data_IF_675057863253
#
_entry.id   IF_675057863253
#
_cell.length_a   1.000
_cell.length_b   1.000
_cell.length_c   1.000
_cell.angle_alpha   90.00
_cell.angle_beta   90.00
_cell.angle_gamma   90.00
#
_symmetry.space_group_name_H-M   'P 1'
#
loop_
_entity.id
_entity.type
_entity.pdbx_description
1 polymer ?
#
# COMPACT_ATOMS: atom_id res chain seq x y z
N UNK A 1 -3.87 -9.03 27.46
CA UNK A 1 -3.02 -8.48 26.44
C UNK A 1 -2.85 -9.91 25.36
N UNK A 2 -2.84 -9.13 23.90
CA UNK A 2 -2.41 -10.49 23.03
C UNK A 2 -1.09 -10.57 23.31
N UNK A 3 -0.88 -12.11 23.21
CA UNK A 3 1.35 -11.89 23.20
C UNK A 3 1.57 -11.40 21.94
N UNK A 4 2.63 -10.80 22.05
CA UNK A 4 3.89 -10.43 21.27
C UNK A 4 4.21 -11.75 20.30
N UNK A 5 4.09 -11.67 18.71
CA UNK A 5 4.51 -12.37 18.06
C UNK A 5 5.34 -11.87 17.13
N UNK A 6 6.46 -12.40 16.51
CA UNK A 6 7.55 -12.05 15.51
C UNK A 6 7.61 -12.51 14.20
N UNK A 7 7.95 -11.69 13.40
CA UNK A 7 8.63 -12.38 11.72
C UNK A 7 9.72 -12.29 11.81
N UNK A 8 9.93 -13.17 11.04
CA UNK A 8 11.81 -13.33 10.58
C UNK A 8 11.77 -12.33 9.06
N UNK A 9 12.41 -11.01 9.51
CA UNK A 9 12.37 -9.70 8.55
C UNK A 9 13.88 -9.40 8.70
N UNK A 10 14.24 -8.48 7.27
CA UNK A 10 15.16 -7.56 7.65
C UNK A 10 15.35 -6.42 8.16
N UNK A 11 16.06 -5.61 9.28
CA UNK A 11 17.63 -6.34 9.60
C UNK A 11 17.21 -7.24 10.64
N UNK A 12 16.77 -7.67 11.09
CA UNK A 12 16.43 -8.36 12.48
C UNK A 12 14.86 -9.12 12.36
N UNK A 13 13.87 -9.53 13.31
CA UNK A 13 12.83 -10.19 13.42
C UNK A 13 11.76 -8.26 14.27
N UNK A 14 10.58 -8.75 13.27
CA UNK A 14 10.04 -7.56 13.61
C UNK A 14 9.26 -7.92 14.38
N UNK A 15 9.00 -7.35 15.61
CA UNK A 15 7.84 -7.51 16.53
C UNK A 15 6.08 -7.35 16.78
N UNK A 16 5.69 -7.44 16.96
CA UNK A 16 3.93 -6.70 16.60
C UNK A 16 3.17 -7.72 18.02
N UNK A 17 2.23 -6.70 18.25
CA UNK A 17 0.66 -7.74 18.71
C UNK A 17 -0.18 -7.44 18.01
N UNK A 18 -1.04 -8.51 17.69
CA UNK A 18 -1.75 -8.67 16.64
C UNK A 18 -2.94 -7.71 16.60
N UNK A 19 -3.64 -7.54 18.31
CA UNK A 19 -4.42 -6.00 18.22
C UNK A 19 -4.12 -4.76 17.41
N UNK A 20 -2.93 -4.57 17.44
CA UNK A 20 -2.10 -3.07 17.13
C UNK A 20 -1.70 -3.24 15.68
N UNK A 21 -1.95 -4.01 14.91
CA UNK A 21 -1.55 -4.52 13.75
C UNK A 21 -2.81 -4.29 12.49
N UNK A 22 -2.20 -3.23 11.42
CA UNK A 22 -2.82 -3.38 10.45
C UNK A 22 -2.16 -3.58 8.58
N UNK A 23 -2.79 -4.20 8.35
CA UNK A 23 -2.28 -4.43 6.63
C UNK A 23 -3.19 -2.93 5.74
N UNK A 24 -2.03 -2.54 5.56
CA UNK A 24 -1.67 -1.31 4.23
C UNK A 24 -1.80 -1.70 2.70
N UNK A 25 -2.70 -1.72 2.00
CA UNK A 25 -2.98 -2.35 0.89
C UNK A 25 -3.02 -0.62 -0.35
N UNK A 26 -1.67 -0.08 -0.53
CA UNK A 26 -1.57 1.21 -1.20
C UNK A 26 -1.43 0.86 -2.80
N UNK A 27 -2.45 1.40 -3.35
CA UNK A 27 -2.85 1.86 -4.68
C UNK A 27 -3.22 1.00 -5.72
N UNK A 28 -3.53 -0.12 -5.47
CA UNK A 28 -4.45 -1.45 -6.26
C UNK A 28 -5.38 -0.52 -7.15
N UNK A 29 -5.32 0.23 -8.56
CA UNK A 29 -6.12 0.92 -9.03
C UNK A 29 -5.80 0.55 -10.39
N UNK A 30 -6.89 0.40 -11.03
CA UNK A 30 -7.01 -0.37 -12.88
C UNK A 30 -5.65 0.58 -13.43
N UNK A 31 -5.86 2.01 -13.14
CA UNK A 31 -4.94 3.03 -14.11
C UNK A 31 -3.74 2.38 -13.66
N UNK A 32 -3.07 1.74 -12.59
CA UNK A 32 -1.76 1.66 -12.82
C UNK A 32 -1.49 0.02 -13.08
N UNK A 33 -2.43 -1.04 -12.86
CA UNK A 33 -1.94 -2.42 -12.88
C UNK A 33 -2.57 -3.08 -14.08
N UNK A 34 -3.51 -2.33 -14.98
CA UNK A 34 -3.74 -2.96 -16.43
C UNK A 34 -3.73 -2.24 -17.27
N UNK A 35 -3.40 -3.69 -18.40
CA UNK A 35 -3.31 -2.81 -19.60
C UNK A 35 -3.96 -1.92 -20.09
N UNK A 36 -3.59 -1.50 -20.87
CA UNK A 36 -4.42 0.11 -21.83
C UNK A 36 -4.80 1.03 -20.22
N UNK A 37 -4.26 1.62 -19.05
CA UNK A 37 -4.17 2.06 -17.93
C UNK A 37 -3.21 3.35 -17.72
N UNK A 38 -3.33 3.99 -17.13
CA UNK A 38 -2.33 5.32 -17.27
C UNK A 38 -1.11 4.87 -17.10
N UNK A 39 -0.98 3.75 -16.18
CA UNK A 39 0.43 3.07 -15.86
C UNK A 39 1.04 2.36 -17.19
N UNK A 40 0.62 2.13 -18.32
CA UNK A 40 1.46 1.67 -19.54
C UNK A 40 1.35 2.60 -20.66
N UNK A 41 0.27 3.87 -20.67
CA UNK A 41 0.11 4.91 -21.33
C UNK A 41 1.67 5.76 -21.09
N UNK A 42 2.21 5.76 -20.26
CA UNK A 42 3.25 6.23 -19.88
C UNK A 42 4.79 5.38 -20.42
N UNK A 43 4.16 4.29 -20.98
CA UNK A 43 5.54 3.65 -21.75
C UNK A 43 6.02 2.56 -20.29
N UNK A 44 5.18 2.26 -19.23
CA UNK A 44 5.48 1.15 -18.28
C UNK A 44 5.28 -0.14 -18.76
N UNK A 45 5.82 -1.23 -18.75
CA UNK A 45 5.38 -2.61 -18.08
C UNK A 45 4.54 -2.57 -16.77
N UNK A 46 3.25 -2.86 -17.10
CA UNK A 46 2.44 -3.45 -16.02
C UNK A 46 2.42 -4.31 -15.36
N UNK A 47 2.87 -5.13 -16.58
CA UNK A 47 3.02 -6.99 -15.91
C UNK A 47 4.07 -7.01 -14.36
N UNK A 48 5.19 -6.32 -14.91
CA UNK A 48 5.75 -5.82 -13.27
C UNK A 48 5.29 -5.51 -11.94
N UNK A 49 4.29 -4.87 -12.16
CA UNK A 49 3.64 -4.50 -11.56
C UNK A 49 2.10 -5.86 -10.62
N UNK A 50 2.14 -6.69 -11.75
CA UNK A 50 0.51 -7.53 -11.80
C UNK A 50 1.10 -8.82 -10.90
N UNK A 51 2.65 -9.23 -10.71
CA UNK A 51 3.53 -9.59 -10.25
C UNK A 51 3.07 -9.87 -8.23
N UNK A 52 2.85 -8.77 -8.04
CA UNK A 52 2.28 -8.58 -6.28
C UNK A 52 0.97 -9.06 -6.46
N UNK A 53 -0.04 -9.52 -7.20
CA UNK A 53 -1.50 -9.68 -7.14
C UNK A 53 -1.52 -10.54 -6.10
N UNK A 54 -1.30 -11.70 -6.74
CA UNK A 54 -0.65 -13.17 -6.44
C UNK A 54 -0.58 -13.54 -4.37
N UNK A 55 0.24 -12.95 -4.26
CA UNK A 55 1.30 -13.11 -2.70
C UNK A 55 -0.11 -11.95 -2.08
N UNK A 56 0.19 -11.13 -2.48
CA UNK A 56 -0.73 -9.74 -1.46
C UNK A 56 -2.13 -10.65 -1.28
N UNK A 57 -3.28 -11.06 -2.50
CA UNK A 57 -4.39 -11.87 -2.21
C UNK A 57 -4.46 -12.94 -0.79
N UNK A 58 -3.24 -13.55 -1.02
CA UNK A 58 -2.66 -14.61 -0.30
C UNK A 58 -2.51 -14.03 1.52
N UNK A 59 -2.09 -12.81 1.34
CA UNK A 59 -1.64 -11.80 2.61
C UNK A 59 -2.77 -11.41 3.02
N UNK A 60 -3.79 -10.69 2.05
CA UNK A 60 -5.00 -10.22 2.65
C UNK A 60 -5.93 -11.17 3.39
N UNK A 61 -5.86 -12.76 2.31
CA UNK A 61 -6.80 -13.67 2.85
C UNK A 61 -6.63 -14.30 4.57
N UNK A 62 -5.42 -13.94 4.49
CA UNK A 62 -4.63 -14.49 6.10
C UNK A 62 -4.80 -13.41 6.88
N UNK A 63 -4.02 -11.92 6.67
CA UNK A 63 -4.73 -10.74 7.68
C UNK A 63 -6.38 -11.18 7.91
N UNK A 64 -7.55 -11.33 7.22
CA UNK A 64 -8.90 -11.11 7.24
C UNK A 64 -9.60 -12.53 8.15
N UNK A 65 -8.34 -13.38 8.53
CA UNK A 65 -8.57 -14.62 9.12
C UNK A 65 -8.42 -14.35 10.16
N UNK A 66 -7.19 -13.62 10.70
CA UNK A 66 -6.31 -12.89 11.65
C UNK A 66 -7.22 -11.85 12.86
N UNK A 67 -8.16 -11.83 11.50
CA UNK A 67 -9.06 -10.74 11.85
C UNK A 67 -8.27 -9.28 11.94
N UNK A 68 -6.86 -9.17 11.80
CA UNK A 68 -6.17 -7.70 11.29
C UNK A 68 -6.60 -7.01 10.13
N UNK A 69 -7.21 -5.44 10.47
CA UNK A 69 -7.77 -4.51 9.52
C UNK A 69 -6.99 -4.17 8.11
N UNK A 70 -7.43 -4.69 7.32
CA UNK A 70 -7.56 -4.52 5.94
C UNK A 70 -8.08 -3.14 5.57
N UNK A 71 -6.60 -2.35 4.90
CA UNK A 71 -7.29 -0.46 4.83
C UNK A 71 -6.95 -0.40 3.47
N UNK A 72 -7.18 -0.01 2.49
CA UNK A 72 -7.03 0.23 1.25
C UNK A 72 -6.80 1.90 1.04
N UNK A 73 -6.17 2.48 0.02
CA UNK A 73 -5.86 3.42 -0.74
C UNK A 73 -5.91 3.71 -2.49
N UNK A 74 -6.57 4.97 -2.72
CA UNK A 74 -6.45 5.22 -4.17
C UNK A 74 -5.97 6.67 -4.45
N UNK A 75 -4.87 6.38 -5.32
CA UNK A 75 -4.68 7.81 -5.44
C UNK A 75 -5.32 8.43 -6.27
N UNK A 76 -6.00 10.12 -6.14
CA UNK A 76 -7.14 10.36 -7.26
C UNK A 76 -7.22 11.64 -6.61
N UNK A 77 -7.96 12.57 -7.87
CA UNK A 77 -8.68 14.04 -7.29
C UNK A 77 -10.25 13.72 -7.66
N UNK A 78 -10.68 15.29 -7.01
CA UNK A 78 -12.22 15.85 -6.83
C UNK A 78 -12.47 16.12 -8.38
N UNK A 79 -13.42 15.67 -9.04
CA UNK A 79 -14.15 15.73 -10.43
C UNK A 79 -13.54 17.33 -10.66
N UNK A 80 -13.46 17.82 -9.98
CA UNK A 80 -13.31 19.75 -10.33
C UNK A 80 -11.80 19.91 -10.32
N UNK A 81 -10.89 18.72 -9.59
CA UNK A 81 -9.91 19.10 -9.77
C UNK A 81 -9.22 19.90 -8.50
N UNK A 82 -9.88 20.50 -7.99
CA UNK A 82 -10.10 21.35 -6.59
C UNK A 82 -8.94 20.57 -5.33
N UNK A 83 -8.63 20.03 -5.36
CA UNK A 83 -7.93 19.34 -4.46
C UNK A 83 -6.29 19.10 -4.90
N UNK A 84 -5.73 19.53 -6.29
CA UNK A 84 -4.89 19.10 -7.01
C UNK A 84 -4.13 20.22 -7.14
N UNK A 85 -3.05 20.81 -6.69
CA UNK A 85 -2.12 21.94 -6.90
C UNK A 85 -1.58 22.09 -8.42
N UNK A 86 -1.63 23.29 -8.73
CA UNK A 86 -0.83 23.70 -9.92
C UNK A 86 0.18 22.87 -10.53
N UNK A 87 1.30 22.89 -9.58
CA UNK A 87 2.09 22.16 -9.55
C UNK A 87 2.12 20.70 -10.07
N UNK A 88 1.11 20.16 -9.61
CA UNK A 88 0.86 18.53 -9.89
C UNK A 88 -0.08 18.66 -11.09
N UNK A 89 -1.33 19.38 -11.15
CA UNK A 89 -1.62 19.32 -12.86
C UNK A 89 -0.46 19.51 -13.75
N UNK A 90 -0.16 19.96 -13.79
CA UNK A 90 1.13 20.85 -14.94
C UNK A 90 2.10 20.04 -14.87
N UNK A 91 2.10 19.54 -14.23
CA UNK A 91 3.36 17.84 -14.23
C UNK A 91 2.90 17.07 -15.36
N UNK A 92 4.35 16.25 -16.35
CA UNK A 92 3.69 15.23 -17.08
C UNK A 92 3.80 15.83 -18.55
N UNK A 93 3.33 15.07 -19.63
CA UNK A 93 3.44 14.99 -20.74
C UNK A 93 1.97 15.65 -21.12
N UNK A 94 1.82 16.28 -21.92
CA UNK A 94 0.38 17.12 -22.42
C UNK A 94 -0.59 15.61 -22.65
N UNK A 95 -1.71 15.23 -22.69
CA UNK A 95 -2.99 14.23 -22.72
C UNK A 95 -2.07 13.08 -21.90
N UNK A 96 -1.30 13.28 -21.09
CA UNK A 96 -0.87 12.52 -19.79
C UNK A 96 -0.93 12.91 -18.77
N UNK A 97 -1.61 14.53 -18.18
CA UNK A 97 -1.57 14.68 -17.35
C UNK A 97 -2.83 14.49 -16.11
N UNK A 98 -3.09 14.34 -15.11
CA UNK A 98 -4.20 14.26 -14.09
C UNK A 98 -5.23 14.89 -14.36
N UNK A 99 -6.79 14.12 -14.68
CA UNK A 99 -7.70 14.84 -15.47
C UNK A 99 -7.72 14.78 -16.41
N UNK A 100 -6.68 14.65 -17.39
CA UNK A 100 -6.53 14.40 -18.86
C UNK A 100 -7.88 13.08 -19.36
N UNK A 101 -8.47 13.38 -20.50
CA UNK A 101 -9.06 12.18 -21.00
C UNK A 101 -8.19 10.66 -20.80
N UNK A 102 -8.37 9.61 -20.67
CA UNK A 102 -7.76 8.55 -20.59
C UNK A 102 -8.29 7.21 -20.96
N UNK A 103 -8.11 5.69 -21.22
CA UNK A 103 -8.86 4.90 -21.44
C UNK A 103 -9.67 4.92 -20.60
N UNK A 104 -8.89 4.34 -19.26
CA UNK A 104 -10.38 4.20 -18.23
C UNK A 104 -10.76 5.09 -17.65
N UNK A 105 -10.95 6.33 -18.18
CA UNK A 105 -11.69 7.33 -17.93
C UNK A 105 -10.54 8.98 -17.87
N UNK A 106 -11.31 9.83 -17.11
CA UNK A 106 -10.34 10.70 -16.55
C UNK A 106 -9.31 10.39 -15.36
N UNK A 107 -7.56 10.48 -16.12
CA UNK A 107 -6.48 9.99 -15.60
C UNK A 107 -6.87 10.56 -13.62
N UNK A 108 -6.53 9.46 -13.10
CA UNK A 108 -6.87 9.79 -11.19
C UNK A 108 -7.65 10.56 -10.71
N UNK A 109 -8.67 10.66 -11.26
CA UNK A 109 -9.95 11.39 -10.94
C UNK A 109 -10.81 10.25 -10.38
N UNK A 110 -11.16 10.40 -9.09
CA UNK A 110 -12.22 9.68 -8.13
C UNK A 110 -13.81 9.47 -8.90
N UNK A 111 -13.83 8.59 -9.24
CA UNK A 111 -15.27 7.98 -9.37
C UNK A 111 -14.93 7.56 -10.86
N UNK A 112 -13.89 7.49 -11.48
CA UNK A 112 -13.78 7.18 -12.77
C UNK A 112 -13.15 5.13 -12.48
N UNK A 113 -13.31 4.74 -13.80
CA UNK A 113 -12.94 3.41 -13.87
C UNK A 113 -11.62 3.11 -13.69
N UNK A 114 -10.63 3.90 -14.00
CA UNK A 114 -8.87 4.00 -13.72
C UNK A 114 -9.05 3.74 -12.16
N UNK A 115 -9.98 4.90 -11.85
CA UNK A 115 -9.50 5.09 -10.16
C UNK A 115 -9.86 3.99 -9.37
N UNK A 116 -11.07 2.87 -9.76
CA UNK A 116 -10.74 2.24 -8.40
C UNK A 116 -9.57 1.07 -8.32
N UNK A 117 -10.28 0.43 -7.76
CA UNK A 117 -8.98 -0.79 -7.24
C UNK A 117 -9.24 -2.10 -8.47
N UNK A 118 -8.43 -3.34 -8.55
CA UNK A 118 -8.71 -4.23 -9.24
C UNK A 118 -9.35 -5.11 -8.68
N UNK A 119 -10.06 -5.67 -9.99
CA UNK A 119 -10.99 -6.98 -9.09
C UNK A 119 -10.64 -7.66 -8.17
N UNK A 120 -9.25 -8.49 -8.33
CA UNK A 120 -8.74 -9.30 -8.03
C UNK A 120 -8.49 -9.17 -6.10
N UNK A 121 -8.47 -7.97 -5.96
CA UNK A 121 -8.60 -7.40 -4.89
C UNK A 121 -8.91 -6.60 -4.12
N UNK A 122 -10.03 -6.38 -4.69
CA UNK A 122 -11.21 -5.52 -4.19
C UNK A 122 -11.42 -5.39 -3.03
N UNK A 123 -11.53 -4.49 -2.32
CA UNK A 123 -12.25 -4.54 -0.60
C UNK A 123 -13.40 -5.05 -0.31
N UNK A 124 -13.47 -5.72 0.79
CA UNK A 124 -14.60 -6.69 1.19
C UNK A 124 -15.43 -5.63 2.19
N UNK A 125 -16.86 -5.66 2.26
CA UNK A 125 -17.79 -4.95 3.16
C UNK A 125 -17.34 -4.36 4.38
N UNK A 126 -17.00 -3.21 5.02
CA UNK A 126 -16.66 -2.76 6.19
C UNK A 126 -15.11 -2.75 6.09
N UNK A 127 -14.45 -3.01 5.50
CA UNK A 127 -12.78 -2.71 5.12
C UNK A 127 -12.92 -1.20 5.00
N UNK A 128 -12.03 -0.48 4.96
CA UNK A 128 -11.61 1.15 4.88
C UNK A 128 -11.23 1.42 3.86
N UNK A 129 -11.89 1.82 3.00
CA UNK A 129 -10.90 2.79 1.39
C UNK A 129 -10.80 4.28 1.78
N UNK A 130 -9.78 4.73 1.49
CA UNK A 130 -9.02 6.05 1.58
C UNK A 130 -8.49 6.57 0.30
N UNK A 131 -9.51 8.00 -0.22
CA UNK A 131 -8.77 8.29 -1.56
C UNK A 131 -8.44 9.63 -1.19
N UNK A 132 -6.83 9.27 -1.68
CA UNK A 132 -5.84 10.36 -1.33
C UNK A 132 -5.45 10.99 -2.80
N UNK A 133 -5.28 12.56 -2.14
CA UNK A 133 -4.79 13.40 -3.00
C UNK A 133 -3.35 13.57 -3.18
N UNK A 134 -2.60 12.93 -2.07
CA UNK A 134 -1.05 13.16 -2.58
C UNK A 134 -0.63 11.69 -2.66
N UNK A 135 0.73 11.71 -2.71
CA UNK A 135 1.83 10.36 -3.28
C UNK A 135 2.12 9.50 -1.61
N UNK A 136 2.42 10.07 -0.30
CA UNK A 136 1.67 9.43 0.93
C UNK A 136 0.41 9.39 1.49
N UNK A 137 0.13 8.18 2.34
CA UNK A 137 -1.37 7.78 2.66
C UNK A 137 -1.96 9.03 3.60
N UNK A 138 -1.08 9.35 4.27
CA UNK A 138 -1.21 10.53 5.56
C UNK A 138 -1.87 11.89 5.53
N UNK A 139 -1.58 12.01 3.89
CA UNK A 139 -1.28 13.74 3.62
C UNK A 139 -2.85 14.36 3.06
N UNK A 140 -3.18 14.91 3.63
CA UNK A 140 -5.05 15.36 3.64
C UNK A 140 -5.81 13.95 3.40
N UNK A 141 -6.16 13.36 4.76
CA UNK A 141 -6.85 12.21 4.79
C UNK A 141 -6.78 11.51 6.36
N UNK A 142 -8.19 10.81 6.33
CA UNK A 142 -8.53 10.48 7.35
C UNK A 142 -7.23 9.14 8.02
N UNK A 143 -6.95 8.46 7.21
CA UNK A 143 -5.73 7.92 7.66
C UNK A 143 -5.14 7.16 9.15
N UNK A 144 -4.76 8.44 9.57
CA UNK A 144 -4.40 8.68 11.07
C UNK A 144 -5.55 8.44 11.58
N UNK A 145 -6.27 8.98 11.77
CA UNK A 145 -7.93 9.14 12.89
C UNK A 145 -8.14 6.98 12.28
N UNK A 146 -8.41 6.57 11.43
CA UNK A 146 -8.28 5.43 11.35
C UNK A 146 -7.96 4.54 11.85
N UNK A 147 -6.42 4.41 11.81
CA UNK A 147 -5.38 3.90 12.78
C UNK A 147 -5.41 4.59 14.00
N UNK A 148 -5.36 5.74 14.46
CA UNK A 148 -5.45 6.14 15.64
C UNK A 148 -7.11 4.99 16.60
N UNK A 149 -8.22 5.35 15.95
CA UNK A 149 -9.41 5.06 16.17
C UNK A 149 -9.47 3.22 16.64
N UNK A 150 -8.51 2.32 15.61
CA UNK A 150 -8.55 1.13 16.03
C UNK A 150 -7.28 0.50 17.06
N UNK A 151 -6.81 1.75 17.52
CA UNK A 151 -5.71 1.80 18.46
C UNK A 151 -4.09 0.71 17.65
N UNK A 152 -3.84 1.23 15.89
CA UNK A 152 -2.89 0.92 15.33
C UNK A 152 -1.74 1.29 15.51
N UNK A 153 -0.26 0.54 16.03
CA UNK A 153 0.65 1.18 16.19
C UNK A 153 2.14 0.70 14.80
N UNK A 154 1.48 -0.39 14.33
CA UNK A 154 2.16 -1.01 13.40
C UNK A 154 1.52 -1.28 12.18
N UNK A 155 2.17 -1.51 10.77
CA UNK A 155 1.95 -1.32 9.47
C UNK A 155 2.50 -2.56 8.70
N UNK A 156 1.96 -3.67 8.34
CA UNK A 156 2.07 -4.38 7.06
C UNK A 156 1.81 -3.34 5.72
N UNK A 157 2.91 -2.91 5.33
CA UNK A 157 2.52 -1.77 3.73
C UNK A 157 3.05 -2.84 2.92
N UNK A 158 2.35 -2.33 1.68
CA UNK A 158 1.84 -3.39 0.71
C UNK A 158 1.81 -2.46 -0.39
N UNK A 159 1.54 -2.84 -2.11
CA UNK A 159 0.93 -2.23 -2.82
C UNK A 159 2.29 -1.54 -3.61
N UNK A 160 1.86 -0.70 -4.34
CA UNK A 160 2.81 0.10 -5.19
C UNK A 160 2.45 1.75 -5.70
N UNK A 161 3.49 2.67 -5.82
CA UNK A 161 4.53 1.81 -6.69
C UNK A 161 5.46 2.02 -5.44
N UNK A 162 6.64 0.61 -5.06
CA UNK A 162 7.71 1.05 -4.28
C UNK A 162 8.41 2.01 -3.69
N UNK A 163 8.52 2.60 -5.27
CA UNK A 163 9.68 4.29 -4.87
C UNK A 163 9.05 5.64 -4.29
N UNK A 164 7.71 5.59 -4.92
CA UNK A 164 6.30 6.41 -4.45
C UNK A 164 5.33 6.27 -3.65
N UNK A 165 4.38 6.13 -3.93
CA UNK A 165 3.23 6.03 -2.54
C UNK A 165 3.76 5.12 -1.71
N UNK A 166 4.48 3.76 -1.81
CA UNK A 166 4.86 3.28 -0.36
C UNK A 166 6.20 3.66 0.58
N UNK A 167 6.91 3.94 -0.20
CA UNK A 167 8.03 5.03 0.43
C UNK A 167 7.60 6.08 0.63
N UNK A 168 6.77 6.80 0.06
CA UNK A 168 6.48 7.95 1.19
C UNK A 168 5.36 7.99 1.79
N UNK A 169 4.80 6.82 1.96
CA UNK A 169 3.68 6.19 3.15
C UNK A 169 4.55 6.05 4.41
N UNK A 170 5.66 5.19 3.75
CA UNK A 170 6.58 4.74 5.18
C UNK A 170 7.51 5.37 5.69
N UNK A 171 7.44 6.37 5.41
CA UNK A 171 7.97 7.93 5.31
C UNK A 171 7.40 8.61 6.80
N UNK A 172 6.44 9.17 6.28
CA UNK A 172 5.37 9.69 6.86
C UNK A 172 5.16 8.58 8.08
N UNK A 173 4.90 7.76 7.71
CA UNK A 173 4.28 6.31 8.77
C UNK A 173 5.16 6.51 10.21
N UNK A 174 6.92 6.60 9.85
CA UNK A 174 8.09 6.62 10.80
C UNK A 174 7.96 8.24 11.31
N UNK A 175 7.76 8.55 10.39
CA UNK A 175 7.99 10.07 11.21
C UNK A 175 6.42 10.23 12.73
N UNK A 176 5.10 9.71 12.46
CA UNK A 176 4.35 9.69 12.96
C UNK A 176 4.42 8.79 14.16
N UNK A 177 5.50 7.65 14.40
CA UNK A 177 6.27 6.88 15.38
C UNK A 177 5.15 5.29 15.03
N UNK A 178 4.81 4.94 13.68
CA UNK A 178 4.79 3.72 13.35
C UNK A 178 5.50 2.83 13.15
N UNK A 179 5.55 1.73 13.40
CA UNK A 179 6.39 0.47 13.40
C UNK A 179 5.77 -0.16 12.12
N UNK A 180 7.01 -0.30 10.80
CA UNK A 180 6.52 -0.75 9.43
C UNK A 180 7.07 -1.57 9.10
N UNK A 181 6.42 -2.50 8.51
CA UNK A 181 6.97 -3.54 7.88
C UNK A 181 6.82 -3.86 6.15
N UNK A 182 7.92 -3.62 5.73
CA UNK A 182 7.54 -3.66 3.67
C UNK A 182 7.56 -5.25 3.37
N UNK A 183 6.09 -5.59 3.10
CA UNK A 183 5.80 -7.17 2.42
C UNK A 183 6.69 -7.02 1.56
N UNK A 184 7.82 -7.74 1.12
CA UNK A 184 8.82 -7.46 -0.41
C UNK A 184 8.16 -7.89 -1.93
N UNK A 185 7.23 -9.19 -1.68
CA UNK A 185 6.74 -9.34 -2.83
C UNK A 185 5.10 -8.56 -3.01
N UNK A 186 4.77 -8.31 -1.75
CA UNK A 186 3.49 -7.84 -2.30
C UNK A 186 3.79 -5.91 -2.60
N UNK A 187 4.87 -5.27 -2.74
CA UNK A 187 4.84 -4.54 -3.30
C UNK A 187 5.80 -4.37 -4.38
N UNK A 188 5.43 -3.09 -5.65
CA UNK A 188 6.18 -3.37 -7.01
C UNK A 188 6.29 -2.04 -7.77
N UNK A 189 7.84 -2.06 -8.58
CA UNK A 189 8.21 -1.21 -9.22
C UNK A 189 7.97 -1.33 -10.29
N UNK A 190 7.54 0.01 -11.39
CA UNK A 190 7.93 -0.05 -12.89
C UNK A 190 9.15 -0.30 -13.23
N UNK A 191 10.46 -0.21 -12.21
CA UNK A 191 11.28 -0.10 -12.39
C UNK A 191 12.26 -1.25 -11.65
N UNK A 192 13.16 -2.52 -11.83
CA UNK A 192 13.40 -3.54 -11.01
C UNK A 192 14.64 -2.86 -10.14
N UNK A 193 15.15 -2.11 -10.82
CA UNK A 193 16.37 -1.20 -9.48
C UNK A 193 15.82 -0.44 -8.34
N UNK A 194 14.40 0.21 -8.92
CA UNK A 194 13.53 0.64 -7.90
C UNK A 194 13.34 0.10 -7.00
N UNK A 195 12.84 -0.98 -7.22
CA UNK A 195 12.34 -1.99 -6.26
C UNK A 195 12.71 -2.27 -5.95
N UNK A 196 14.24 -2.90 -6.25
CA UNK A 196 15.72 -3.51 -5.10
C UNK A 196 16.01 -2.61 -4.18
N UNK A 197 16.21 -1.23 -4.52
CA UNK A 197 17.10 -0.28 -3.76
C UNK A 197 16.16 0.57 -3.28
N UNK A 198 14.97 0.17 -3.38
CA UNK A 198 13.74 0.58 -2.21
C UNK A 198 13.73 0.05 -0.94
N UNK A 199 13.51 -1.23 -1.49
CA UNK A 199 13.62 -1.88 0.07
C UNK A 199 14.77 -2.29 0.78
N UNK A 200 15.98 -2.07 -0.09
CA UNK A 200 17.20 -1.96 0.41
C UNK A 200 17.51 -0.35 1.55
N UNK A 201 17.11 0.77 1.33
CA UNK A 201 16.28 1.92 2.07
C UNK A 201 15.76 2.02 3.23
N UNK A 202 14.85 1.23 3.12
CA UNK A 202 13.97 0.42 4.47
C UNK A 202 14.53 0.10 5.31
N UNK A 203 15.11 -1.13 4.94
CA UNK A 203 16.09 -1.96 6.01
C UNK A 203 17.40 -1.15 6.24
N UNK A 204 17.25 -0.21 5.78
CA UNK A 204 18.91 -0.07 5.85
C UNK A 204 19.69 0.80 7.39
N UNK A 205 21.04 0.94 7.74
CA UNK A 205 21.08 1.14 9.19
C UNK A 205 20.48 0.77 10.32
N UNK A 206 19.66 -0.12 9.80
CA UNK A 206 19.60 -1.10 11.36
C UNK A 206 17.97 -0.63 11.27
N UNK A 207 17.31 -0.59 10.16
CA UNK A 207 15.66 -0.68 9.81
C UNK A 207 14.84 0.81 10.02
N UNK A 208 15.98 1.66 9.45
CA UNK A 208 15.94 3.58 9.48
C UNK A 208 14.85 3.74 9.42
N UNK A 209 14.32 2.61 8.77
CA UNK A 209 12.17 3.17 7.96
C UNK A 209 11.79 1.97 8.12
N UNK A 210 11.83 0.89 8.82
CA UNK A 210 11.30 -0.22 9.08
C UNK A 210 12.14 -1.36 8.94
N UNK A 211 10.86 -2.34 8.56
CA UNK A 211 11.22 -3.74 7.88
C UNK A 211 10.76 -4.37 6.78
N UNK A 212 11.33 -5.59 6.22
CA UNK A 212 11.38 -6.10 5.15
C UNK A 212 11.35 -7.56 5.34
N UNK A 213 10.38 -8.03 4.84
CA UNK A 213 10.02 -9.72 4.73
C UNK A 213 9.07 -9.62 3.60
N UNK A 214 9.07 -11.82 3.23
CA UNK A 214 8.20 -11.72 2.64
C UNK A 214 6.72 -12.02 2.75
N UNK A 215 5.70 -12.02 1.92
CA UNK A 215 4.46 -12.55 2.47
C UNK A 215 4.74 -13.99 3.16
N UNK A 216 5.48 -14.90 2.63
CA UNK A 216 4.92 -16.40 3.32
C UNK A 216 5.32 -16.37 4.82
N UNK A 217 6.34 -15.21 5.23
CA UNK A 217 6.86 -15.42 6.35
C UNK A 217 6.02 -14.36 7.27
N UNK A 218 5.18 -13.33 6.80
CA UNK A 218 4.21 -12.77 7.53
C UNK A 218 3.11 -13.62 7.76
N UNK A 219 2.54 -14.69 6.63
CA UNK A 219 1.55 -15.60 6.87
C UNK A 219 1.95 -16.44 7.64
N UNK A 220 2.86 -17.23 7.59
CA UNK A 220 3.02 -18.13 8.55
C UNK A 220 3.42 -17.34 10.27
N UNK A 221 3.29 -16.15 10.53
CA UNK A 221 3.57 -15.78 11.62
C UNK A 221 1.39 -15.39 12.10
N UNK A 222 1.15 -15.19 11.22
CA UNK A 222 -0.52 -14.41 11.38
C UNK A 222 -0.97 -16.28 11.54
N UNK A 223 -0.80 -17.11 11.29
CA UNK A 223 -1.83 -18.30 11.12
C UNK A 223 -1.18 -18.72 12.11
N UNK A 224 -0.22 -18.61 13.18
CA UNK A 224 0.61 -19.41 14.06
C UNK A 224 -0.48 -18.43 15.49
N UNK A 225 -0.56 -17.18 15.38
CA UNK A 225 -1.55 -16.33 16.19
C UNK A 225 -3.35 -17.27 16.31
N UNK A 226 -3.29 -17.48 15.26
CA UNK A 226 -4.78 -18.48 15.33
C UNK A 226 -4.76 -20.19 15.71
N UNK A 227 -3.73 -20.48 16.03
CA UNK A 227 -3.15 -21.67 16.53
C UNK A 227 -3.54 -22.13 18.04
N UNK A 228 -2.76 -21.12 18.74
CA UNK A 228 -2.71 -20.44 20.32
C UNK A 228 -4.30 -20.57 20.89
N UNK A 229 -4.62 -21.33 21.91
CA UNK A 229 -5.63 -21.22 22.37
C UNK A 229 -5.77 -19.79 23.26
N UNK A 230 -6.87 -19.24 23.66
CA UNK A 230 -6.56 -17.93 24.71
C UNK A 230 -6.73 -18.54 26.01
N UNK A 231 -5.64 -18.27 26.66
CA UNK A 231 -5.24 -18.75 28.43
C UNK A 231 -6.59 -17.73 28.85
#
# INVERSE_FOLDING_TARGET
>A
MTAVQYIPAQPGEFSFEPSTLALLVIDMQRDFLLPGGFGESLGNDVGLLRTVIEPLAGLMAAARAAGIPVIHTREGHLPDLSDCPPAKLLRGSPSQRIGDPGAFGRILVRGEYGHDIIDELAPLAGEVVIDKPGKGAFYATELSDALAGKGITSLLVTGVTTEVCVHTTVREANDRGFECLVVSDCVGSYFPEFQRVGLEMIAAQGGIFGWVADSAAVIGALTATLSTPAQ
#
